data_IF_173108713906
#
_entry.id   IF_173108713906
#
_cell.length_a   1.000
_cell.length_b   1.000
_cell.length_c   1.000
_cell.angle_alpha   90.00
_cell.angle_beta   90.00
_cell.angle_gamma   90.00
#
_symmetry.space_group_name_H-M   'P 1'
#
loop_
_entity.id
_entity.type
_entity.pdbx_description
1 polymer ?
#
# COMPACT_ATOMS: atom_id res chain seq x y z
N UNK A 1 -8.40 -8.22 17.15
CA UNK A 1 -7.28 -7.82 17.16
C UNK A 1 -6.71 -7.08 18.49
N UNK A 2 -5.26 -7.30 18.34
CA UNK A 2 -4.54 -7.12 19.72
C UNK A 2 -4.54 -5.53 19.74
N UNK A 3 -5.50 -5.01 20.25
CA UNK A 3 -5.36 -3.40 20.40
C UNK A 3 -3.95 -2.93 20.56
N UNK A 4 -3.08 -3.33 21.68
CA UNK A 4 -2.01 -2.86 21.80
C UNK A 4 -0.89 -2.87 20.63
N UNK A 5 -0.52 -3.95 19.96
CA UNK A 5 0.15 -4.17 18.76
C UNK A 5 -0.14 -3.26 18.12
N UNK A 6 -1.41 -3.12 17.72
CA UNK A 6 -1.99 -2.57 16.59
C UNK A 6 -1.32 -0.95 16.76
N UNK A 7 -1.52 -0.20 18.20
CA UNK A 7 -0.67 1.02 18.64
C UNK A 7 0.70 1.27 18.11
N UNK A 8 1.08 -0.08 18.92
CA UNK A 8 2.93 0.04 18.73
C UNK A 8 3.35 -0.08 16.97
N UNK A 9 2.52 -0.75 16.27
CA UNK A 9 2.62 -0.48 14.45
C UNK A 9 2.33 1.14 14.32
N UNK A 10 1.47 1.64 14.85
CA UNK A 10 0.90 2.76 14.12
C UNK A 10 1.87 3.86 14.38
N UNK A 11 2.37 3.59 15.96
CA UNK A 11 3.31 4.89 16.46
C UNK A 11 4.80 4.22 16.28
N UNK A 12 5.03 3.75 15.59
CA UNK A 12 6.31 3.03 14.77
C UNK A 12 6.02 3.63 13.52
N UNK A 13 5.08 3.43 12.81
CA UNK A 13 5.17 4.00 11.48
C UNK A 13 5.25 5.08 11.17
N UNK A 14 4.53 6.57 12.41
CA UNK A 14 4.65 7.73 12.53
C UNK A 14 6.12 7.98 12.88
N UNK A 15 6.96 7.39 13.75
CA UNK A 15 8.69 7.35 14.20
C UNK A 15 9.32 7.19 13.03
N UNK A 16 8.68 6.21 11.91
CA UNK A 16 9.61 6.10 10.85
C UNK A 16 9.76 7.53 9.89
N UNK A 17 8.42 8.23 10.01
CA UNK A 17 8.35 9.03 9.32
C UNK A 17 6.71 9.38 7.92
N UNK A 18 6.22 8.00 8.66
CA UNK A 18 5.16 8.27 7.78
C UNK A 18 3.92 9.20 8.33
N UNK A 19 3.42 10.02 7.21
CA UNK A 19 2.24 11.03 7.56
C UNK A 19 1.24 10.22 8.36
N UNK A 20 0.53 9.18 7.85
CA UNK A 20 -0.45 8.41 8.42
C UNK A 20 -0.25 6.90 8.70
N UNK A 21 -0.98 5.99 9.33
CA UNK A 21 -1.38 4.86 9.57
C UNK A 21 -2.27 3.91 9.58
N UNK A 22 -3.04 3.14 9.07
CA UNK A 22 -4.13 2.95 9.04
C UNK A 22 -4.39 1.09 8.99
N UNK A 23 -4.79 0.76 10.04
CA UNK A 23 -4.73 -1.12 10.04
C UNK A 23 -5.90 -1.40 10.56
N UNK A 24 -6.00 -2.52 9.34
CA UNK A 24 -7.92 -2.75 8.78
C UNK A 24 -7.24 -4.43 8.83
N UNK A 25 -8.40 -5.49 9.17
CA UNK A 25 -8.53 -7.09 9.31
C UNK A 25 -8.30 -7.02 7.96
N UNK A 26 -8.23 -8.60 7.57
CA UNK A 26 -7.87 -8.65 6.13
C UNK A 26 -9.13 -8.74 5.15
N UNK A 27 -9.94 -9.38 5.73
CA UNK A 27 -11.70 -9.12 5.21
C UNK A 27 -12.41 -7.47 4.84
N UNK A 28 -11.60 -6.62 5.50
CA UNK A 28 -11.89 -5.35 5.33
C UNK A 28 -12.31 -4.96 3.85
N UNK A 29 -11.07 -5.50 3.04
CA UNK A 29 -11.08 -5.20 1.85
C UNK A 29 -12.34 -6.29 0.70
N UNK A 30 -13.03 -6.94 1.62
CA UNK A 30 -13.52 -7.78 0.44
C UNK A 30 -14.84 -7.18 0.08
N UNK A 31 -15.34 -5.89 -0.03
CA UNK A 31 -16.13 -5.46 -1.38
C UNK A 31 -15.44 -5.18 -2.70
N UNK A 32 -14.17 -4.98 -2.15
CA UNK A 32 -13.30 -5.37 -3.65
C UNK A 32 -13.67 -6.03 -5.05
N UNK A 33 -13.50 -7.27 -4.13
CA UNK A 33 -13.65 -8.36 -4.85
C UNK A 33 -14.84 -8.61 -5.03
N UNK A 34 -15.73 -8.60 -4.61
CA UNK A 34 -17.79 -7.98 -5.50
C UNK A 34 -17.21 -7.23 -6.82
N UNK A 35 -17.10 -6.10 -6.50
CA UNK A 35 -16.84 -5.02 -7.51
C UNK A 35 -15.54 -5.39 -8.72
N UNK A 36 -14.72 -5.87 -8.15
CA UNK A 36 -13.99 -6.61 -9.32
C UNK A 36 -14.74 -7.97 -9.99
N UNK A 37 -15.35 -8.70 -9.62
CA UNK A 37 -15.75 -9.91 -9.71
C UNK A 37 -17.13 -9.02 -11.30
N UNK A 38 -17.70 -8.39 -10.41
CA UNK A 38 -19.13 -7.97 -11.13
C UNK A 38 -18.17 -6.88 -12.68
N UNK A 39 -17.03 -6.01 -11.82
CA UNK A 39 -16.80 -5.59 -12.85
C UNK A 39 -15.84 -6.52 -14.44
N UNK A 40 -15.80 -7.33 -13.98
CA UNK A 40 -15.26 -8.47 -15.48
C UNK A 40 -16.51 -9.28 -15.50
N UNK A 41 -17.45 -9.13 -15.20
CA UNK A 41 -19.04 -9.82 -15.78
C UNK A 41 -19.53 -8.90 -16.64
N UNK A 42 -19.30 -7.11 -16.46
CA UNK A 42 -19.85 -6.27 -17.19
C UNK A 42 -19.56 -5.93 -18.43
N UNK A 43 -17.87 -6.12 -18.36
CA UNK A 43 -16.79 -6.13 -19.49
C UNK A 43 -16.25 -6.83 -19.46
N UNK A 44 -16.66 -8.32 -20.38
CA UNK A 44 -15.28 -9.20 -20.53
C UNK A 44 -14.16 -9.19 -21.11
N UNK A 45 -14.18 -7.78 -21.76
CA UNK A 45 -13.12 -7.45 -22.74
C UNK A 45 -11.94 -6.74 -21.63
N UNK A 46 -12.03 -6.47 -20.71
CA UNK A 46 -11.45 -6.15 -19.36
C UNK A 46 -10.45 -7.20 -18.86
N UNK A 47 -10.74 -8.15 -19.34
CA UNK A 47 -10.37 -9.66 -18.35
C UNK A 47 -8.43 -9.28 -18.34
N UNK A 48 -8.25 -9.01 -19.51
CA UNK A 48 -6.82 -9.07 -19.49
C UNK A 48 -6.27 -7.83 -18.99
N UNK A 49 -6.49 -6.91 -18.75
CA UNK A 49 -6.23 -5.41 -18.25
C UNK A 49 -5.94 -5.41 -16.56
N UNK A 50 -7.11 -6.44 -16.23
CA UNK A 50 -7.22 -6.72 -14.72
C UNK A 50 -6.31 -8.73 -14.01
N UNK A 51 -5.81 -9.06 -15.49
CA UNK A 51 -5.58 -9.98 -15.23
C UNK A 51 -4.56 -10.41 -13.70
N UNK A 52 -3.92 -9.36 -13.50
CA UNK A 52 -3.02 -9.47 -12.02
C UNK A 52 -3.96 -9.19 -10.65
N UNK A 53 -5.24 -8.46 -10.78
CA UNK A 53 -5.80 -8.38 -10.07
C UNK A 53 -7.30 -9.18 -9.32
N UNK A 54 -6.64 -10.86 -10.35
CA UNK A 54 -7.77 -12.18 -9.75
C UNK A 54 -6.46 -12.22 -8.32
N UNK A 55 -5.42 -12.11 -8.60
CA UNK A 55 -4.84 -12.47 -7.33
C UNK A 55 -4.59 -11.92 -5.78
N UNK A 56 -5.17 -10.54 -5.94
CA UNK A 56 -6.20 -9.96 -4.89
C UNK A 56 -7.29 -10.24 -4.45
N UNK A 57 -8.06 -11.43 -5.25
CA UNK A 57 -9.37 -12.12 -4.54
C UNK A 57 -8.89 -13.72 -3.77
N UNK A 58 -7.57 -14.19 -3.73
CA UNK A 58 -7.26 -15.24 -3.18
C UNK A 58 -5.96 -15.50 -1.99
N UNK A 59 -6.38 -13.54 -1.46
CA UNK A 59 -5.41 -13.36 -0.24
C UNK A 59 -5.13 -14.55 0.73
N UNK A 60 -6.62 -14.59 1.58
CA UNK A 60 -6.68 -15.52 2.24
C UNK A 60 -6.22 -17.26 2.34
N UNK A 61 -5.78 -17.70 0.84
CA UNK A 61 -5.49 -18.81 0.39
C UNK A 61 -4.21 -18.85 0.08
N UNK A 62 -3.49 -17.69 -0.63
CA UNK A 62 -2.26 -17.48 -0.90
C UNK A 62 -1.45 -17.14 0.56
N UNK A 63 -2.32 -16.39 1.29
CA UNK A 63 -1.56 -15.79 2.49
C UNK A 63 -2.96 -16.20 4.15
N UNK A 64 -2.50 -17.49 3.80
CA UNK A 64 -3.72 -17.85 4.89
C UNK A 64 -3.16 -17.77 7.08
N UNK A 65 -2.00 -17.53 7.04
CA UNK A 65 -1.77 -16.70 8.22
C UNK A 65 -1.39 -15.38 8.49
N UNK A 66 -1.70 -14.65 7.31
CA UNK A 66 -1.73 -12.86 7.36
C UNK A 66 -3.39 -12.69 8.45
N UNK A 67 -3.53 -11.70 8.71
CA UNK A 67 -5.01 -11.25 9.55
C UNK A 67 -5.16 -9.97 9.57
N UNK A 68 -4.17 -9.14 8.96
CA UNK A 68 -4.56 -7.90 8.99
C UNK A 68 -3.92 -6.86 8.10
N UNK A 69 -4.58 -5.76 7.20
CA UNK A 69 -3.50 -5.31 6.72
C UNK A 69 -3.33 -3.51 6.95
N UNK A 70 -1.62 -3.54 7.45
CA UNK A 70 -1.58 -2.28 7.32
C UNK A 70 -0.36 -1.54 6.31
N UNK A 71 -1.52 0.14 6.29
CA UNK A 71 -1.69 0.60 4.95
C UNK A 71 -0.55 1.74 5.91
N UNK A 72 0.30 2.24 5.07
CA UNK A 72 0.76 3.51 5.88
C UNK A 72 1.24 4.53 4.41
N UNK A 73 0.92 5.98 5.02
CA UNK A 73 0.86 7.18 3.69
C UNK A 73 1.90 8.09 3.70
N UNK A 74 2.39 8.25 2.89
CA UNK A 74 3.20 9.64 2.71
C UNK A 74 3.06 10.89 1.72
N UNK A 75 2.91 11.92 2.42
CA UNK A 75 2.70 12.86 1.02
C UNK A 75 3.38 13.57 0.63
N UNK A 76 3.20 13.11 -1.18
CA UNK A 76 4.00 13.34 -1.99
C UNK A 76 3.67 14.85 -3.01
N UNK A 77 4.14 15.71 -2.47
CA UNK A 77 3.88 17.09 -3.17
C UNK A 77 4.53 17.76 -3.29
N UNK A 78 6.06 17.86 -2.85
CA UNK A 78 6.64 19.28 -2.44
C UNK A 78 8.16 19.00 -3.56
N UNK A 79 8.30 18.05 -4.13
CA UNK A 79 9.15 18.06 -5.20
C UNK A 79 9.82 19.39 -5.80
N UNK A 80 10.31 19.97 -5.65
CA UNK A 80 11.17 21.23 -6.58
C UNK A 80 12.16 20.55 -7.67
N UNK A 81 11.58 21.02 -8.70
CA UNK A 81 12.03 20.91 -9.64
C UNK A 81 13.39 21.74 -9.72
N UNK A 82 14.20 21.25 -10.10
CA UNK A 82 15.34 22.54 -10.25
C UNK A 82 15.11 23.47 -11.34
N UNK A 83 15.74 24.32 -11.02
CA UNK A 83 14.92 26.20 -11.75
C UNK A 83 16.03 25.60 -13.59
N UNK A 84 16.87 24.82 -14.03
CA UNK A 84 17.31 24.72 -15.09
C UNK A 84 16.19 23.72 -15.76
N UNK A 85 15.31 22.99 -14.99
CA UNK A 85 14.28 22.35 -15.79
C UNK A 85 13.00 22.80 -15.71
N UNK A 86 13.12 23.94 -14.70
CA UNK A 86 11.51 24.45 -15.15
C UNK A 86 10.62 24.55 -16.17
N UNK A 87 10.93 24.97 -17.06
CA UNK A 87 10.72 25.66 -18.85
C UNK A 87 11.32 24.87 -19.87
N UNK A 88 11.78 23.05 -19.59
CA UNK A 88 11.71 22.68 -19.91
C UNK A 88 10.96 20.95 -20.43
N UNK A 89 10.44 20.79 -19.09
CA UNK A 89 9.44 19.77 -19.22
C UNK A 89 7.92 20.12 -18.19
N UNK A 90 6.99 19.89 -18.94
CA UNK A 90 5.22 20.74 -18.36
C UNK A 90 4.40 20.28 -17.44
N UNK A 91 5.33 18.77 -17.56
CA UNK A 91 4.45 17.52 -16.64
C UNK A 91 5.52 16.33 -16.69
N UNK A 92 5.84 15.23 -15.14
CA UNK A 92 6.43 14.24 -15.28
C UNK A 92 5.40 13.37 -14.55
N UNK A 93 5.41 12.27 -14.84
CA UNK A 93 4.97 11.08 -13.50
C UNK A 93 5.98 10.99 -12.34
N UNK A 94 5.57 11.42 -11.18
CA UNK A 94 6.17 11.56 -10.16
C UNK A 94 5.74 9.45 -9.67
N UNK A 95 6.93 9.11 -9.60
CA UNK A 95 6.87 7.59 -9.14
C UNK A 95 7.60 7.67 -7.73
N UNK A 96 6.95 6.74 -7.08
CA UNK A 96 7.95 6.55 -5.67
C UNK A 96 9.07 6.23 -5.62
N UNK A 97 9.84 6.97 -4.93
CA UNK A 97 11.32 6.70 -4.58
C UNK A 97 11.77 5.02 -3.68
N UNK A 98 10.18 4.62 -3.04
CA UNK A 98 10.50 3.84 -1.78
C UNK A 98 11.44 2.33 -2.50
N UNK A 99 11.45 2.40 -4.02
CA UNK A 99 12.03 1.37 -4.12
C UNK A 99 13.64 1.89 -4.84
N UNK A 100 14.20 3.02 -4.90
CA UNK A 100 15.56 3.66 -4.91
C UNK A 100 16.32 3.58 -3.45
N UNK A 101 17.46 2.72 -3.87
CA UNK A 101 18.07 2.44 -2.68
C UNK A 101 18.80 4.25 -2.29
N UNK A 102 18.50 4.02 -0.84
CA UNK A 102 19.23 5.73 -0.34
C UNK A 102 18.53 6.72 -0.55
N UNK A 103 17.08 6.44 -1.10
CA UNK A 103 15.90 7.82 -1.23
C UNK A 103 15.61 7.79 0.60
N UNK A 104 14.69 8.81 0.89
CA UNK A 104 14.23 8.56 2.05
C UNK A 104 13.27 8.04 2.27
N UNK A 105 12.30 7.83 1.24
CA UNK A 105 11.28 6.79 0.67
C UNK A 105 11.75 5.33 1.51
N UNK A 106 12.72 5.21 1.06
CA UNK A 106 13.15 3.56 0.90
C UNK A 106 13.98 3.11 2.50
N UNK A 107 14.19 4.50 3.11
CA UNK A 107 15.10 4.37 3.93
C UNK A 107 13.85 4.35 5.28
N UNK A 108 13.09 4.90 5.17
CA UNK A 108 11.32 4.94 6.13
C UNK A 108 10.83 3.35 5.95
N UNK A 109 10.92 3.06 4.88
CA UNK A 109 10.48 1.76 4.56
C UNK A 109 11.34 0.25 5.38
N UNK A 110 12.39 0.69 5.36
CA UNK A 110 13.51 -0.09 4.93
C UNK A 110 13.55 -0.25 7.22
N UNK A 111 13.71 0.99 7.93
CA UNK A 111 13.47 0.93 8.94
C UNK A 111 12.18 0.29 9.45
N UNK A 112 10.97 0.27 8.96
CA UNK A 112 9.74 0.19 9.55
C UNK A 112 9.46 -1.28 9.40
N UNK A 113 10.28 -2.06 8.52
CA UNK A 113 10.45 -3.56 8.00
C UNK A 113 11.67 -3.67 8.86
N UNK A 114 12.50 -3.52 9.19
CA UNK A 114 13.47 -4.07 9.84
C UNK A 114 13.04 -4.25 11.83
N UNK A 115 12.30 -2.75 11.99
CA UNK A 115 11.50 -3.04 13.25
C UNK A 115 10.59 -4.33 13.40
N UNK A 116 9.62 -4.09 12.29
CA UNK A 116 8.84 -5.49 12.38
C UNK A 116 9.14 -6.66 12.90
N UNK A 117 10.34 -7.17 12.00
CA UNK A 117 11.06 -8.26 11.96
C UNK A 117 11.79 -8.53 13.21
N UNK A 118 12.21 -7.51 13.86
CA UNK A 118 12.87 -7.49 15.29
C UNK A 118 11.97 -7.96 16.38
N UNK A 119 10.83 -7.49 16.04
CA UNK A 119 9.45 -7.76 16.89
C UNK A 119 8.69 -8.95 16.71
N UNK A 120 9.78 -9.79 15.49
CA UNK A 120 9.01 -11.17 15.45
C UNK A 120 7.39 -11.12 15.00
N UNK A 121 7.18 -9.77 13.91
CA UNK A 121 6.19 -9.85 13.42
C UNK A 121 6.06 -10.41 11.98
N UNK A 122 5.65 -11.37 11.42
CA UNK A 122 5.38 -11.49 10.20
C UNK A 122 4.92 -10.90 9.45
N UNK A 123 5.60 -10.33 8.22
CA UNK A 123 4.86 -9.65 7.09
C UNK A 123 4.60 -10.10 5.56
N UNK A 124 4.40 -9.60 4.79
CA UNK A 124 4.63 -9.85 3.19
C UNK A 124 3.84 -8.17 2.85
N UNK A 125 5.22 -7.68 2.10
CA UNK A 125 5.05 -6.21 1.02
C UNK A 125 6.63 -5.42 0.90
N UNK A 126 6.78 -4.84 0.42
CA UNK A 126 7.41 -3.77 -0.04
C UNK A 126 8.80 -4.76 -1.10
N UNK A 127 10.19 -5.17 -0.45
CA UNK A 127 10.84 -5.84 -1.45
C UNK A 127 10.85 -7.47 -1.12
N UNK A 128 10.12 -8.04 0.14
CA UNK A 128 9.66 -9.75 0.66
C UNK A 128 8.59 -9.90 -0.71
N UNK A 129 7.63 -8.93 -1.61
CA UNK A 129 6.39 -9.42 -1.99
C UNK A 129 6.95 -9.24 -3.72
N UNK A 130 6.37 -10.53 -4.20
CA UNK A 130 6.60 -11.00 -5.52
C UNK A 130 4.81 -11.81 -5.76
N UNK A 131 4.29 -11.05 -6.75
CA UNK A 131 5.05 -9.69 -7.75
C UNK A 131 5.12 -8.06 -6.35
N UNK A 132 5.13 -7.40 -6.85
CA UNK A 132 5.24 -6.08 -5.85
C UNK A 132 4.17 -5.59 -5.56
N UNK A 133 3.11 -6.13 -5.85
CA UNK A 133 1.57 -5.56 -5.43
C UNK A 133 0.96 -6.70 -4.92
N UNK A 134 0.75 -6.99 -3.79
CA UNK A 134 0.19 -8.22 -3.08
C UNK A 134 -1.49 -7.87 -2.73
N UNK A 135 -1.40 -6.55 -2.40
CA UNK A 135 -2.71 -6.30 -1.82
C UNK A 135 -3.38 -4.79 -2.78
N UNK A 136 -4.69 -4.97 -3.07
CA UNK A 136 -5.22 -3.33 -3.81
C UNK A 136 -5.08 -2.68 -3.08
N UNK A 137 -4.21 -1.15 -3.55
CA UNK A 137 -3.75 -0.18 -2.38
C UNK A 137 -4.82 0.76 -2.15
N UNK A 138 -5.71 0.69 -3.18
CA UNK A 138 -6.60 1.85 -3.06
C UNK A 138 -8.08 1.35 -1.82
N UNK A 139 -8.32 0.04 -1.62
CA UNK A 139 -9.29 -0.51 -1.46
C UNK A 139 -8.62 -0.28 -0.07
N UNK A 140 -7.33 -1.05 0.41
CA UNK A 140 -6.84 -1.28 1.60
C UNK A 140 -7.28 0.23 2.51
N UNK A 141 -6.65 1.63 1.46
CA UNK A 141 -6.70 2.95 2.06
C UNK A 141 -8.22 3.47 2.24
N UNK A 142 -9.00 2.91 1.74
CA UNK A 142 -10.09 3.44 1.77
C UNK A 142 -10.77 2.72 3.34
N UNK A 143 -10.61 1.61 3.52
CA UNK A 143 -10.93 0.34 4.71
C UNK A 143 -10.34 0.67 5.83
N UNK A 144 -9.25 1.37 5.50
CA UNK A 144 -8.57 2.18 6.73
C UNK A 144 -8.79 3.31 7.30
N UNK A 145 -9.64 4.38 6.23
CA UNK A 145 -10.03 5.59 6.99
C UNK A 145 -9.03 6.58 6.33
N UNK A 146 -8.14 5.95 5.66
CA UNK A 146 -7.00 7.23 4.96
C UNK A 146 -7.43 8.40 3.82
N UNK A 147 -8.39 8.07 3.53
CA UNK A 147 -8.46 7.96 2.14
C UNK A 147 -9.87 8.04 1.59
N UNK A 148 -10.38 8.67 0.30
CA UNK A 148 -11.69 8.86 -0.57
C UNK A 148 -11.28 8.43 -1.96
N UNK A 149 -11.69 7.36 -2.60
CA UNK A 149 -11.88 7.33 -3.90
C UNK A 149 -12.49 8.17 -4.96
N UNK A 150 -11.77 8.73 -5.86
CA UNK A 150 -12.65 9.42 -6.70
C UNK A 150 -11.83 9.00 -8.72
N UNK A 151 -13.02 9.53 -8.98
CA UNK A 151 -12.54 9.63 -10.89
C UNK A 151 -11.65 9.64 -11.53
N UNK A 152 -10.42 10.52 -10.63
CA UNK A 152 -9.08 10.76 -10.99
C UNK A 152 -8.67 10.48 -9.91
N UNK A 153 -7.63 9.10 -10.75
CA UNK A 153 -6.71 8.79 -9.77
C UNK A 153 -5.08 9.45 -9.46
N UNK A 154 -5.35 10.22 -8.05
CA UNK A 154 -4.35 10.95 -7.43
C UNK A 154 -3.93 9.37 -6.73
N UNK A 155 -2.30 8.74 -7.07
CA UNK A 155 -2.28 7.79 -5.75
C UNK A 155 -1.18 9.14 -4.78
N UNK A 156 -1.67 8.66 -3.49
CA UNK A 156 -0.62 8.51 -2.44
C UNK A 156 0.07 7.73 -2.59
N UNK A 157 1.14 7.36 -2.51
CA UNK A 157 2.09 5.80 -2.83
C UNK A 157 2.00 5.59 -1.40
N UNK A 158 1.02 4.53 -1.30
CA UNK A 158 0.76 3.65 -0.04
C UNK A 158 1.12 2.60 0.15
N UNK A 159 2.18 2.47 1.54
CA UNK A 159 3.00 0.86 1.29
C UNK A 159 1.44 0.71 2.56
N UNK A 160 1.57 -0.69 1.79
CA UNK A 160 0.49 -1.78 2.47
C UNK A 160 1.13 -3.29 2.78
N UNK A 161 1.14 -3.73 3.90
CA UNK A 161 1.49 -4.55 4.52
C UNK A 161 0.34 -5.54 5.10
N UNK A 162 0.47 -6.96 4.60
CA UNK A 162 -0.30 -7.99 5.25
C UNK A 162 0.40 -8.91 6.22
N UNK A 163 -0.25 -8.70 7.70
CA UNK A 163 0.61 -8.86 9.07
C UNK A 163 -0.14 -10.28 9.36
N UNK A 164 0.21 -10.78 10.78
CA UNK A 164 0.18 -11.69 11.45
C UNK A 164 0.75 -11.63 12.64
N UNK A 165 -0.64 -10.83 13.67
CA UNK A 165 -0.30 -11.03 15.46
C UNK A 165 -1.13 -11.74 15.83
#
# INVERSE_FOLDING_TARGET
MNTLLAQEIYDKALECGYDSCGIVPLDAIDFYKERLIKRLEDAPESKEVYAHSKDFLALKEKYPWAQSIVVCTEYFGDYKFPVSLRNRYAKGLLLSLSNIPHSDEFKRRQSFEVWLGENGIRYIGGETAKPARIIPLWPASVAAGLGIYRKIIFFMDLKVLAMNW
#
